data_IF_002791506238
#
_entry.id   IF_002791506238
#
_cell.length_a   1.000
_cell.length_b   1.000
_cell.length_c   1.000
_cell.angle_alpha   90.00
_cell.angle_beta   90.00
_cell.angle_gamma   90.00
#
_symmetry.space_group_name_H-M   'P 1'
#
loop_
_entity.id
_entity.type
_entity.pdbx_description
1 polymer ?
#
# COMPACT_ATOMS: atom_id res chain seq x y z
N UNK A 1 -1.75 -6.74 -26.14
CA UNK A 1 -1.74 -7.07 -24.41
C UNK A 1 -2.81 -8.22 -24.61
N UNK A 2 -2.08 -9.29 -23.77
CA UNK A 2 -2.78 -10.35 -23.29
C UNK A 2 -3.93 -10.00 -22.09
N UNK A 3 -5.13 -9.99 -22.08
CA UNK A 3 -5.85 -9.38 -20.77
C UNK A 3 -5.84 -10.51 -19.71
N UNK A 4 -5.09 -11.50 -19.80
CA UNK A 4 -4.59 -12.70 -19.18
C UNK A 4 -3.52 -12.78 -18.30
N UNK A 5 -2.84 -11.81 -18.56
CA UNK A 5 -1.25 -11.49 -18.14
C UNK A 5 -1.74 -10.51 -16.10
N UNK A 6 -1.35 -11.57 -15.42
CA UNK A 6 -1.34 -11.84 -13.91
C UNK A 6 0.16 -10.75 -13.31
N UNK A 7 -0.04 -9.68 -13.01
CA UNK A 7 1.05 -8.86 -12.32
C UNK A 7 1.00 -8.31 -11.00
N UNK A 8 2.08 -8.90 -10.09
CA UNK A 8 1.90 -8.55 -8.39
C UNK A 8 1.68 -7.01 -8.11
N UNK A 9 0.88 -6.74 -7.01
CA UNK A 9 0.63 -5.61 -6.40
C UNK A 9 1.78 -4.80 -6.19
N UNK A 10 2.57 -5.71 -5.28
CA UNK A 10 3.77 -5.33 -4.65
C UNK A 10 4.92 -6.12 -5.28
N UNK A 11 6.00 -5.29 -5.91
CA UNK A 11 6.67 -5.74 -6.65
C UNK A 11 8.27 -6.08 -6.07
N UNK A 12 7.94 -6.18 -4.93
CA UNK A 12 9.18 -6.21 -4.12
C UNK A 12 8.97 -7.68 -3.40
N UNK A 13 7.83 -7.57 -2.64
CA UNK A 13 7.67 -8.86 -1.74
C UNK A 13 6.17 -9.35 -2.18
N UNK A 14 6.14 -9.72 -3.29
CA UNK A 14 4.18 -9.97 -4.13
C UNK A 14 3.63 -10.88 -3.03
N UNK A 15 4.39 -11.96 -2.00
CA UNK A 15 3.58 -13.06 -1.15
C UNK A 15 3.66 -12.91 0.42
N UNK A 16 4.40 -11.84 0.65
CA UNK A 16 4.32 -11.22 1.93
C UNK A 16 3.47 -9.75 2.34
N UNK A 17 3.01 -10.07 3.16
CA UNK A 17 1.85 -8.86 4.07
C UNK A 17 3.29 -7.67 5.02
N UNK A 18 3.53 -7.21 3.96
CA UNK A 18 4.59 -5.86 4.97
C UNK A 18 4.06 -4.38 4.50
N UNK A 19 5.21 -3.80 4.47
CA UNK A 19 4.83 -2.18 4.10
C UNK A 19 5.27 -1.43 2.97
N UNK A 20 6.15 -2.90 1.96
CA UNK A 20 6.67 -2.79 0.96
C UNK A 20 5.70 -2.32 -0.48
N UNK A 21 4.54 -2.28 -0.44
CA UNK A 21 3.06 -1.95 -0.88
C UNK A 21 3.28 -0.06 -0.79
N UNK A 22 3.46 0.56 0.76
CA UNK A 22 3.20 1.79 0.30
C UNK A 22 5.06 2.00 0.78
N UNK A 23 6.13 1.56 -0.07
CA UNK A 23 7.37 1.48 -0.60
C UNK A 23 7.04 1.81 -2.05
N UNK A 24 6.57 0.96 -2.66
CA UNK A 24 5.97 1.11 -4.11
C UNK A 24 5.13 2.54 -4.54
N UNK A 25 4.45 2.59 -3.31
CA UNK A 25 3.32 3.92 -4.24
C UNK A 25 4.14 5.03 -3.51
N UNK A 26 5.10 5.35 -2.90
CA UNK A 26 5.65 6.57 -2.57
C UNK A 26 6.65 6.66 -3.28
N UNK A 27 7.22 5.73 -4.33
CA UNK A 27 7.89 5.64 -5.53
C UNK A 27 7.37 5.95 -6.82
N UNK A 28 6.04 6.22 -7.14
CA UNK A 28 5.21 5.88 -8.16
C UNK A 28 5.08 5.05 -8.51
N UNK A 29 5.15 3.45 -8.55
CA UNK A 29 5.07 2.09 -8.76
C UNK A 29 3.84 1.28 -8.16
N UNK A 30 3.16 2.26 -7.88
CA UNK A 30 1.66 1.54 -7.43
C UNK A 30 0.69 1.39 -9.00
N UNK A 31 -0.09 0.22 -8.67
CA UNK A 31 -0.31 -0.36 -10.18
C UNK A 31 -1.86 0.16 -10.48
N UNK A 32 -2.47 0.26 -9.46
CA UNK A 32 -3.81 0.89 -9.86
C UNK A 32 -3.72 2.59 -9.99
N UNK A 33 -4.16 3.23 -10.29
CA UNK A 33 -5.02 4.78 -10.14
C UNK A 33 -5.39 5.04 -9.00
N UNK A 34 -6.01 3.77 -8.23
CA UNK A 34 -6.14 4.62 -6.73
C UNK A 34 -5.43 4.14 -6.07
N UNK A 35 -4.20 3.22 -6.17
CA UNK A 35 -3.07 3.59 -5.12
C UNK A 35 -2.12 4.63 -5.19
N UNK A 36 -2.28 5.48 -6.55
CA UNK A 36 -1.63 6.50 -6.75
C UNK A 36 -2.54 7.54 -6.59
N UNK A 37 -3.63 7.81 -6.76
CA UNK A 37 -4.64 8.62 -5.69
C UNK A 37 -3.75 8.66 -4.26
N UNK A 38 -3.68 7.84 -3.58
CA UNK A 38 -3.01 7.88 -2.24
C UNK A 38 -1.65 8.94 -1.90
N UNK A 39 -1.51 9.45 -2.95
CA UNK A 39 -0.24 10.78 -3.09
C UNK A 39 -1.00 12.30 -3.55
N UNK A 40 -2.40 11.65 -3.98
CA UNK A 40 -3.17 13.18 -4.45
C UNK A 40 -3.43 14.29 -3.48
N UNK A 41 -3.94 13.55 -2.32
CA UNK A 41 -4.37 14.33 -0.88
C UNK A 41 -3.11 14.65 -0.35
N UNK A 42 -2.52 15.50 0.72
CA UNK A 42 -1.48 15.75 1.68
C UNK A 42 -2.02 14.82 2.78
N UNK A 43 -3.24 14.89 3.27
CA UNK A 43 -3.19 13.72 4.43
C UNK A 43 -2.89 12.45 3.91
N UNK A 44 -3.62 11.72 2.77
CA UNK A 44 -3.21 10.56 2.95
C UNK A 44 -1.85 10.47 2.08
N UNK A 45 -1.15 11.06 1.64
CA UNK A 45 0.74 11.34 1.64
C UNK A 45 1.11 11.35 2.67
N UNK A 46 1.18 12.15 3.70
CA UNK A 46 1.66 11.79 4.85
C UNK A 46 1.21 10.24 5.21
N UNK A 47 0.39 9.77 5.43
CA UNK A 47 0.04 8.54 5.98
C UNK A 47 0.82 7.37 4.63
N UNK A 48 1.17 7.44 3.61
CA UNK A 48 1.53 6.59 2.84
C UNK A 48 3.35 6.86 3.21
N UNK A 49 3.47 8.03 3.46
CA UNK A 49 4.93 8.47 4.12
C UNK A 49 5.50 7.53 5.34
N UNK A 50 4.71 7.44 6.77
CA UNK A 50 4.40 7.17 8.02
C UNK A 50 4.80 5.76 7.45
N UNK A 51 3.71 5.11 6.84
CA UNK A 51 3.26 3.35 6.47
C UNK A 51 4.94 3.20 5.72
N UNK A 52 5.41 4.04 4.71
CA UNK A 52 6.33 3.43 4.30
C UNK A 52 7.73 2.99 4.81
N UNK A 53 7.66 4.19 6.08
CA UNK A 53 9.11 4.17 7.07
C UNK A 53 9.01 3.20 7.99
N UNK A 54 7.70 3.18 8.56
CA UNK A 54 7.46 2.41 9.68
C UNK A 54 6.63 1.14 9.86
N UNK A 55 7.31 0.10 9.16
CA UNK A 55 6.61 -1.46 9.23
C UNK A 55 6.08 -2.08 10.44
N UNK A 56 6.24 -1.34 11.61
CA UNK A 56 5.55 -1.90 12.78
C UNK A 56 4.27 -0.87 13.13
N UNK A 57 4.64 0.29 13.04
CA UNK A 57 3.22 1.31 13.01
C UNK A 57 2.41 0.80 12.03
N UNK A 58 2.38 0.53 10.85
CA UNK A 58 1.62 0.14 9.43
C UNK A 58 1.19 -0.95 9.87
N UNK A 59 1.96 -2.31 10.70
CA UNK A 59 1.42 -3.33 10.82
C UNK A 59 -0.01 -3.11 11.88
N UNK A 60 0.67 -2.50 12.71
CA UNK A 60 -0.81 -2.09 13.88
C UNK A 60 -2.12 -1.33 13.71
N UNK A 61 -1.73 -0.38 12.66
CA UNK A 61 -3.05 0.31 12.10
C UNK A 61 -3.62 -0.42 11.33
N UNK A 62 -3.07 -1.35 10.51
CA UNK A 62 -3.84 -2.59 10.09
C UNK A 62 -4.45 -3.50 10.56
N UNK A 63 -4.12 -4.26 11.72
CA UNK A 63 -4.55 -4.57 12.31
C UNK A 63 -6.10 -3.77 12.80
N UNK A 64 -5.85 -2.96 13.54
CA UNK A 64 -6.99 -1.91 13.97
C UNK A 64 -8.06 -1.76 12.74
N UNK A 65 -7.75 -1.48 11.73
CA UNK A 65 -8.65 -1.19 10.68
C UNK A 65 -9.46 -2.35 10.06
N UNK A 66 -8.81 -3.79 10.36
CA UNK A 66 -9.38 -4.63 9.83
C UNK A 66 -10.54 -5.39 11.07
N UNK A 67 -10.18 -5.05 11.98
CA UNK A 67 -11.23 -5.63 13.18
C UNK A 67 -12.00 -4.63 13.06
N UNK A 68 -11.70 -3.26 13.14
CA UNK A 68 -13.42 -2.27 12.63
C UNK A 68 -14.09 -2.36 11.45
N UNK A 69 -13.40 -3.14 10.52
CA UNK A 69 -14.02 -3.13 8.90
C UNK A 69 -14.97 -4.68 9.44
N UNK A 70 -14.40 -5.35 10.14
CA UNK A 70 -15.12 -6.67 10.54
C UNK A 70 -16.14 -6.75 11.55
N UNK A 71 -16.76 -5.66 12.07
CA UNK A 71 -18.01 -5.04 12.96
C UNK A 71 -18.93 -4.40 11.87
#
# INVERSE_FOLDING_TARGET
SNPNTLVPMDSITPTILDNDYYKEVKANRGLFTSDQALLTDPATANMVTQNSVDALLWSSRFAAAMVKMGE
#
